data_IF_337475292750
#
_entry.id   IF_337475292750
#
_cell.length_a   1.000
_cell.length_b   1.000
_cell.length_c   1.000
_cell.angle_alpha   90.00
_cell.angle_beta   90.00
_cell.angle_gamma   90.00
#
_symmetry.space_group_name_H-M   'P 1'
#
loop_
_entity.id
_entity.type
_entity.pdbx_description
1 polymer ?
#
# COMPACT_ATOMS: atom_id res chain seq x y z
N UNK A 1 14.87 -24.68 -11.09
CA UNK A 1 15.11 -24.97 -9.59
C UNK A 1 13.91 -25.45 -9.00
N UNK A 2 14.41 -26.63 -7.93
CA UNK A 2 13.26 -27.17 -7.24
C UNK A 2 12.83 -26.01 -6.39
N UNK A 3 11.28 -26.20 -6.57
CA UNK A 3 9.83 -24.94 -6.07
C UNK A 3 9.57 -25.62 -4.45
N UNK A 4 9.78 -25.00 -3.16
CA UNK A 4 9.59 -25.27 -1.78
C UNK A 4 8.02 -25.08 -1.77
N UNK A 5 6.81 -26.26 -1.58
CA UNK A 5 5.57 -25.83 -1.28
C UNK A 5 5.73 -25.46 0.27
N UNK A 6 5.32 -24.57 0.73
CA UNK A 6 5.79 -24.29 2.00
C UNK A 6 3.93 -24.48 2.57
N UNK A 7 3.97 -24.17 3.84
CA UNK A 7 2.58 -24.08 4.93
C UNK A 7 2.24 -22.94 4.45
N UNK A 8 0.65 -23.26 4.25
CA UNK A 8 -0.03 -21.48 3.76
C UNK A 8 -0.53 -21.00 4.66
N UNK A 9 -0.81 -19.88 5.29
CA UNK A 9 -1.61 -19.28 5.99
C UNK A 9 -2.97 -19.33 5.35
N UNK A 10 -3.61 -19.65 5.72
CA UNK A 10 -5.27 -20.76 5.78
C UNK A 10 -6.14 -19.07 6.51
N UNK A 11 -5.40 -18.41 7.64
CA UNK A 11 -6.38 -17.16 8.20
C UNK A 11 -5.04 -15.88 8.43
N UNK A 12 -5.65 -15.17 8.12
CA UNK A 12 -4.36 -13.67 8.62
C UNK A 12 -4.05 -13.44 10.36
N UNK A 13 -4.59 -14.53 11.07
CA UNK A 13 -4.53 -14.79 12.22
C UNK A 13 -3.44 -15.92 12.72
N UNK A 14 -2.99 -16.65 11.48
CA UNK A 14 -2.33 -18.06 12.06
C UNK A 14 -1.09 -18.16 11.68
N UNK A 15 -0.27 -18.55 12.65
CA UNK A 15 1.06 -18.57 12.86
C UNK A 15 1.94 -20.13 12.86
N UNK A 16 0.71 -21.08 12.94
CA UNK A 16 1.06 -21.91 12.49
C UNK A 16 -0.40 -23.58 12.43
N UNK A 17 -0.01 -24.97 12.22
CA UNK A 17 -1.24 -25.52 11.85
C UNK A 17 -0.34 -26.79 11.72
N UNK A 18 -0.94 -28.00 12.02
CA UNK A 18 -0.87 -29.30 11.84
C UNK A 18 -1.46 -29.85 10.05
N UNK A 19 0.20 -30.45 9.72
CA UNK A 19 -0.19 -31.21 8.86
C UNK A 19 -1.02 -32.38 8.88
N UNK A 20 -2.37 -32.56 9.11
CA UNK A 20 -3.09 -33.93 9.30
C UNK A 20 -2.81 -35.01 8.31
N UNK A 21 -3.02 -34.61 7.03
CA UNK A 21 -2.77 -35.92 6.11
C UNK A 21 -2.21 -35.54 4.64
N UNK A 22 -1.43 -36.40 4.10
CA UNK A 22 -1.43 -36.14 2.56
C UNK A 22 -2.15 -36.98 1.93
N UNK A 23 -2.41 -36.23 0.60
CA UNK A 23 -3.10 -36.61 -0.61
C UNK A 23 -2.68 -37.14 -1.04
N UNK A 24 -1.11 -36.68 -1.87
CA UNK A 24 -0.69 -37.31 -2.88
C UNK A 24 1.10 -37.66 -2.48
N UNK A 25 1.58 -38.39 -2.91
CA UNK A 25 2.50 -38.99 -2.80
C UNK A 25 3.88 -38.42 -3.21
N UNK A 26 5.13 -39.02 -3.24
CA UNK A 26 6.49 -38.67 -3.62
C UNK A 26 6.27 -39.13 -4.81
N UNK A 27 6.24 -38.64 -6.32
CA UNK A 27 6.99 -39.31 -7.56
C UNK A 27 5.03 -38.85 -8.21
N UNK A 28 4.18 -38.72 -7.20
CA UNK A 28 3.12 -38.12 -8.13
C UNK A 28 2.95 -36.57 -8.88
N UNK A 29 2.20 -36.43 -9.73
CA UNK A 29 1.85 -35.23 -11.27
C UNK A 29 0.80 -34.54 -10.46
N UNK A 30 0.83 -33.85 -10.22
CA UNK A 30 0.17 -32.19 -9.58
C UNK A 30 0.32 -31.15 -10.31
N UNK A 31 -0.81 -30.87 -11.10
CA UNK A 31 -1.16 -29.87 -11.74
C UNK A 31 -1.73 -28.56 -10.29
N UNK A 32 -1.71 -27.01 -10.77
CA UNK A 32 -1.99 -26.08 -9.84
C UNK A 32 -3.68 -25.96 -9.96
N UNK A 33 -4.18 -26.04 -8.31
CA UNK A 33 -5.56 -26.44 -8.35
C UNK A 33 -5.76 -27.84 -7.43
N UNK A 34 -5.06 -28.81 -7.60
CA UNK A 34 -4.87 -29.92 -7.01
C UNK A 34 -4.59 -30.23 -5.41
N UNK A 35 -5.57 -31.01 -5.01
CA UNK A 35 -5.17 -30.79 -3.54
C UNK A 35 -4.53 -31.91 -3.20
N UNK A 36 -3.65 -31.41 -2.03
CA UNK A 36 -2.43 -31.88 -1.96
C UNK A 36 -1.99 -32.24 -0.51
N UNK A 37 -2.83 -31.75 0.21
CA UNK A 37 -2.41 -32.38 1.71
C UNK A 37 -3.62 -31.43 2.41
N UNK A 38 -4.20 -31.58 3.76
CA UNK A 38 -5.14 -31.63 4.71
C UNK A 38 -4.42 -31.00 5.40
N UNK A 39 -5.08 -29.49 6.18
CA UNK A 39 -4.15 -29.20 7.60
C UNK A 39 -4.99 -28.53 8.39
N UNK A 40 -4.66 -28.86 9.28
CA UNK A 40 -6.16 -28.96 10.91
C UNK A 40 -5.81 -27.49 11.85
N UNK A 41 -6.26 -26.51 11.96
CA UNK A 41 -6.20 -25.46 12.90
C UNK A 41 -7.36 -25.57 14.15
N UNK A 42 -6.76 -24.69 15.08
CA UNK A 42 -8.25 -24.54 16.08
C UNK A 42 -9.57 -24.35 16.11
N UNK A 43 -9.47 -23.80 14.31
CA UNK A 43 -10.43 -23.57 13.98
C UNK A 43 -11.36 -24.29 13.03
N UNK A 44 -10.19 -24.48 12.22
CA UNK A 44 -10.65 -25.66 10.85
C UNK A 44 -9.90 -26.63 10.56
N UNK A 45 -10.56 -27.39 9.78
CA UNK A 45 -9.57 -28.77 8.44
C UNK A 45 -9.95 -27.95 7.44
N UNK A 46 -8.55 -27.93 6.77
CA UNK A 46 -8.54 -27.49 5.18
C UNK A 46 -7.94 -28.11 4.16
N UNK A 47 -8.11 -28.04 3.07
CA UNK A 47 -7.48 -28.59 2.18
C UNK A 47 -6.51 -27.47 1.40
N UNK A 48 -5.20 -28.36 0.76
CA UNK A 48 -3.98 -27.21 0.30
C UNK A 48 -4.16 -27.72 -0.99
N UNK A 49 -3.86 -26.67 -1.49
CA UNK A 49 -3.86 -26.53 -3.26
C UNK A 49 -2.55 -26.35 -3.30
N UNK A 50 -1.84 -27.31 -4.68
CA UNK A 50 -0.83 -27.28 -5.42
C UNK A 50 -1.23 -25.48 -6.35
N UNK A 51 0.05 -25.25 -5.95
CA UNK A 51 0.04 -23.12 -6.55
C UNK A 51 0.65 -23.68 -8.11
N UNK A 52 1.68 -24.69 -7.99
CA UNK A 52 2.28 -24.78 -9.28
C UNK A 52 2.52 -26.18 -9.89
N UNK A 53 2.36 -26.41 -10.80
CA UNK A 53 2.42 -27.67 -11.61
C UNK A 53 3.91 -28.22 -11.86
N UNK A 54 3.76 -29.68 -11.46
CA UNK A 54 4.90 -30.45 -11.63
C UNK A 54 4.87 -31.56 -10.73
N UNK A 55 6.36 -32.87 -10.03
CA UNK A 55 5.98 -33.77 -9.62
C UNK A 55 6.17 -33.48 -8.40
N UNK A 56 5.67 -33.93 -7.24
CA UNK A 56 6.41 -34.11 -5.75
C UNK A 56 7.97 -34.97 -5.55
N UNK A 57 8.28 -34.54 -5.03
CA UNK A 57 9.91 -34.39 -5.31
C UNK A 57 10.35 -35.56 -4.21
N UNK A 58 10.07 -34.75 -3.01
CA UNK A 58 9.98 -35.15 -1.48
C UNK A 58 9.57 -34.54 -0.87
N UNK A 59 8.55 -35.11 0.39
CA UNK A 59 7.44 -34.52 1.48
C UNK A 59 8.71 -34.34 2.42
N UNK A 60 8.97 -33.46 2.96
CA UNK A 60 9.74 -32.54 4.00
C UNK A 60 8.92 -32.78 5.73
N UNK A 61 7.81 -33.12 5.69
CA UNK A 61 7.16 -32.68 6.82
C UNK A 61 6.32 -34.29 6.96
N UNK A 62 6.27 -35.02 8.00
CA UNK A 62 5.32 -35.85 8.15
C UNK A 62 3.89 -35.80 8.33
N UNK A 63 2.81 -36.62 7.97
CA UNK A 63 1.27 -36.31 8.44
C UNK A 63 0.64 -36.36 9.70
N UNK A 64 0.32 -35.74 10.92
CA UNK A 64 0.39 -35.87 11.79
C UNK A 64 1.02 -35.06 12.80
N UNK A 65 2.39 -34.14 11.82
CA UNK A 65 2.68 -33.04 12.48
C UNK A 65 2.21 -31.85 12.84
N UNK A 66 2.44 -31.84 14.36
CA UNK A 66 2.00 -30.55 14.70
C UNK A 66 2.80 -29.19 14.87
N UNK A 67 1.66 -28.29 14.77
CA UNK A 67 2.68 -26.76 15.28
C UNK A 67 3.45 -26.32 14.00
N UNK A 68 3.36 -26.76 12.70
CA UNK A 68 4.29 -26.55 11.67
C UNK A 68 3.93 -25.33 11.04
N UNK A 69 5.09 -24.03 11.79
CA UNK A 69 4.65 -22.50 11.49
C UNK A 69 4.42 -22.53 9.88
N UNK A 70 3.62 -21.30 9.72
CA UNK A 70 3.14 -20.78 8.12
C UNK A 70 4.68 -20.59 7.89
N UNK A 71 5.05 -20.81 6.27
CA UNK A 71 6.43 -20.71 5.65
C UNK A 71 7.33 -21.80 5.58
N UNK A 72 6.78 -22.44 6.44
CA UNK A 72 7.53 -23.58 6.49
C UNK A 72 7.56 -25.00 5.32
N UNK A 73 9.14 -24.64 4.41
CA UNK A 73 8.63 -25.99 3.67
C UNK A 73 8.80 -27.17 3.92
N UNK A 74 6.95 -27.45 3.83
CA UNK A 74 6.48 -28.97 3.80
C UNK A 74 6.51 -30.47 2.64
N UNK A 75 7.18 -29.52 1.30
CA UNK A 75 7.15 -30.48 0.04
C UNK A 75 8.29 -29.44 -1.04
N UNK A 76 8.64 -30.58 -1.46
CA UNK A 76 9.84 -30.08 -2.97
C UNK A 76 8.59 -30.47 -4.14
N UNK A 77 8.39 -29.56 -5.03
CA UNK A 77 8.32 -29.87 -5.71
C UNK A 77 9.33 -29.82 -7.47
N UNK A 78 9.62 -31.42 -8.03
CA UNK A 78 10.34 -30.76 -9.46
C UNK A 78 9.81 -30.72 -10.63
N UNK A 79 10.14 -30.18 -11.52
CA UNK A 79 9.77 -29.44 -12.93
C UNK A 79 10.35 -30.32 -14.12
N UNK A 80 9.76 -30.19 -15.17
CA UNK A 80 10.27 -30.97 -16.44
C UNK A 80 11.76 -30.98 -16.33
N UNK A 81 12.82 -31.77 -16.30
CA UNK A 81 13.95 -32.03 -16.59
C UNK A 81 15.23 -32.04 -15.16
N UNK A 82 14.42 -31.89 -14.31
CA UNK A 82 14.76 -32.33 -12.79
C UNK A 82 15.13 -33.38 -12.27
N UNK A 83 15.88 -33.66 -11.11
CA UNK A 83 16.31 -35.28 -10.75
C UNK A 83 16.09 -35.25 -9.26
N UNK A 84 15.63 -36.28 -9.40
CA UNK A 84 16.13 -36.18 -7.36
C UNK A 84 17.35 -35.90 -6.77
N UNK A 85 17.91 -35.83 -7.47
CA UNK A 85 19.51 -35.94 -6.49
C UNK A 85 20.04 -34.73 -6.72
N UNK A 86 19.07 -33.77 -6.91
CA UNK A 86 19.35 -32.03 -6.56
C UNK A 86 18.40 -31.47 -4.98
N UNK A 87 18.51 -32.76 -3.91
CA UNK A 87 17.70 -32.57 -2.70
C UNK A 87 18.74 -32.39 -1.90
N UNK A 88 19.65 -30.98 -1.88
CA UNK A 88 20.88 -31.47 -0.23
C UNK A 88 19.61 -31.14 1.13
N UNK A 89 20.19 -31.95 2.22
CA UNK A 89 19.32 -32.10 3.25
C UNK A 89 20.66 -31.51 4.55
N UNK A 90 20.28 -30.50 5.06
CA UNK A 90 20.71 -29.35 5.75
C UNK A 90 22.45 -30.66 6.88
N UNK A 91 23.07 -30.06 6.98
CA UNK A 91 24.31 -31.00 6.80
C UNK A 91 24.57 -29.87 8.88
N UNK A 92 24.36 -30.48 9.64
CA UNK A 92 24.75 -30.07 11.22
C UNK A 92 26.33 -30.33 11.17
N UNK A 93 26.97 -28.88 11.53
CA UNK A 93 28.27 -29.03 11.72
C UNK A 93 28.83 -29.58 13.11
N UNK A 94 29.52 -30.37 13.57
CA UNK A 94 29.75 -31.32 14.13
C UNK A 94 31.03 -30.51 15.00
N UNK A 95 31.34 -29.73 16.41
CA UNK A 95 32.51 -30.07 17.11
C UNK A 95 32.36 -31.36 17.85
N UNK A 96 33.80 -32.55 17.78
CA UNK A 96 34.29 -33.40 18.72
C UNK A 96 34.23 -32.70 19.85
N UNK A 97 34.06 -32.79 21.04
CA UNK A 97 34.26 -33.70 21.96
C UNK A 97 35.48 -34.22 23.04
N UNK A 98 35.23 -34.21 24.04
CA UNK A 98 34.65 -35.09 24.66
C UNK A 98 34.23 -35.08 26.27
N UNK A 99 33.27 -36.10 26.74
CA UNK A 99 32.40 -36.64 27.64
C UNK A 99 31.97 -36.69 29.06
N UNK A 100 31.23 -36.71 29.64
CA UNK A 100 30.07 -36.71 31.03
C UNK A 100 31.10 -37.28 31.94
N UNK A 101 30.36 -37.29 33.32
CA UNK A 101 28.67 -37.29 33.43
C UNK A 101 28.46 -36.43 35.00
N UNK A 102 26.54 -36.89 34.80
CA UNK A 102 26.01 -37.09 36.15
C UNK A 102 24.79 -35.87 36.13
N UNK A 103 24.06 -36.53 36.62
CA UNK A 103 22.58 -35.83 37.53
C UNK A 103 22.50 -34.84 38.67
N UNK A 104 21.42 -34.15 39.01
CA UNK A 104 19.98 -33.90 38.74
C UNK A 104 20.04 -32.36 39.71
N UNK A 105 19.14 -31.64 39.11
CA UNK A 105 17.90 -30.94 40.64
C UNK A 105 18.24 -29.14 40.28
N UNK A 106 17.23 -28.40 40.00
CA UNK A 106 16.28 -27.23 40.47
C UNK A 106 16.93 -26.13 40.90
N UNK A 107 16.49 -25.01 40.16
CA UNK A 107 16.27 -23.67 40.25
C UNK A 107 15.56 -22.38 39.42
N UNK A 108 14.75 -22.58 39.93
CA UNK A 108 14.20 -20.59 39.25
C UNK A 108 15.07 -19.38 40.05
N UNK A 109 15.26 -18.57 39.46
CA UNK A 109 14.32 -17.43 38.39
C UNK A 109 15.56 -16.89 37.65
N UNK A 110 14.71 -16.28 36.64
CA UNK A 110 14.49 -14.89 36.39
C UNK A 110 14.38 -14.35 34.95
N UNK A 111 13.76 -13.55 34.32
CA UNK A 111 13.01 -12.75 33.48
C UNK A 111 14.59 -12.47 33.04
N UNK A 112 14.83 -13.07 31.61
CA UNK A 112 16.07 -12.11 30.20
C UNK A 112 15.12 -12.17 28.72
N UNK A 113 14.84 -11.01 28.33
CA UNK A 113 14.13 -11.36 27.19
C UNK A 113 14.80 -11.72 25.80
N UNK A 114 14.08 -12.38 24.92
CA UNK A 114 14.74 -12.88 23.95
C UNK A 114 14.57 -11.84 22.93
N UNK A 115 15.98 -11.70 22.14
CA UNK A 115 16.32 -10.81 21.15
C UNK A 115 15.98 -11.54 20.03
N UNK A 116 15.00 -11.56 18.95
CA UNK A 116 14.37 -12.10 17.58
C UNK A 116 16.31 -11.22 16.93
N UNK A 117 16.58 -12.49 15.94
CA UNK A 117 17.25 -11.68 14.75
C UNK A 117 16.79 -11.65 13.51
N UNK A 118 16.99 -11.03 12.25
CA UNK A 118 16.72 -9.99 11.94
C UNK A 118 16.39 -10.31 10.80
N UNK A 119 14.36 -10.18 10.12
CA UNK A 119 13.85 -9.83 9.12
C UNK A 119 15.00 -8.97 8.00
N UNK A 120 14.87 -8.95 6.97
CA UNK A 120 15.96 -8.21 6.17
C UNK A 120 15.10 -6.79 6.02
N UNK A 121 16.02 -5.74 6.34
CA UNK A 121 16.02 -4.51 7.46
C UNK A 121 15.20 -3.76 5.80
N UNK A 122 14.27 -3.34 6.13
CA UNK A 122 12.30 -2.71 5.43
C UNK A 122 13.67 -1.33 5.02
N UNK A 123 13.87 -0.47 4.18
CA UNK A 123 14.53 0.78 4.33
C UNK A 123 13.72 1.48 4.78
N UNK A 124 13.99 2.04 6.20
CA UNK A 124 13.66 2.99 7.05
C UNK A 124 13.95 4.61 5.92
N UNK A 125 12.99 4.92 4.91
CA UNK A 125 13.20 5.72 4.21
C UNK A 125 13.21 7.06 5.24
N UNK A 126 14.06 7.46 5.77
CA UNK A 126 13.87 9.15 6.54
C UNK A 126 13.55 10.39 5.34
N UNK A 127 12.29 10.12 5.45
CA UNK A 127 12.21 11.78 4.38
C UNK A 127 12.22 12.17 4.90
N UNK A 128 12.81 14.03 4.03
CA UNK A 128 14.01 15.10 4.79
C UNK A 128 12.43 15.33 5.71
N UNK A 129 12.91 15.99 6.74
CA UNK A 129 12.34 16.50 7.93
C UNK A 129 11.69 17.85 6.96
N UNK A 130 10.04 18.01 7.48
CA UNK A 130 9.19 18.56 6.89
C UNK A 130 9.54 19.83 7.40
N UNK A 131 9.67 21.24 7.21
CA UNK A 131 9.70 22.33 7.61
C UNK A 131 8.80 22.62 8.60
N UNK A 132 7.49 21.99 8.37
CA UNK A 132 6.11 22.37 9.09
C UNK A 132 6.48 21.54 10.59
N UNK A 133 7.07 20.72 10.60
CA UNK A 133 7.65 20.27 11.63
C UNK A 133 8.66 20.42 12.84
N UNK A 134 8.42 20.63 14.35
CA UNK A 134 9.25 21.87 15.14
C UNK A 134 10.62 20.95 15.53
N UNK A 135 11.93 21.12 15.37
CA UNK A 135 13.07 20.54 15.61
C UNK A 135 13.05 19.95 17.12
N UNK A 136 13.53 18.30 16.72
CA UNK A 136 13.31 17.75 18.37
C UNK A 136 12.01 17.34 18.72
N UNK A 137 10.87 17.10 17.81
CA UNK A 137 9.96 16.19 17.68
C UNK A 137 9.75 15.14 17.85
N UNK A 138 9.42 13.96 18.55
CA UNK A 138 9.64 12.87 19.06
C UNK A 138 8.86 12.22 17.54
N UNK A 139 9.35 11.04 17.00
CA UNK A 139 8.58 10.28 15.99
C UNK A 139 8.74 9.18 16.50
N UNK A 140 7.44 8.30 16.26
CA UNK A 140 7.02 7.22 16.46
C UNK A 140 7.19 6.58 15.14
N UNK A 141 7.33 5.64 15.17
CA UNK A 141 7.08 4.55 13.74
C UNK A 141 5.93 3.79 13.96
N UNK A 142 4.98 3.76 13.16
CA UNK A 142 4.03 3.46 12.86
C UNK A 142 3.65 2.96 11.30
N UNK A 143 2.20 1.86 10.92
CA UNK A 143 2.47 1.48 9.48
C UNK A 143 1.56 2.70 8.99
N UNK A 144 1.36 2.65 7.65
CA UNK A 144 0.15 3.59 7.08
C UNK A 144 -1.16 3.12 7.53
N UNK A 145 -1.43 1.82 7.26
CA UNK A 145 -2.63 1.60 8.33
C UNK A 145 -2.90 1.82 9.50
N UNK A 146 -1.86 1.97 10.45
CA UNK A 146 -2.24 2.45 11.64
C UNK A 146 -2.26 3.98 11.78
N UNK A 147 -1.92 4.66 11.26
CA UNK A 147 -2.16 6.30 10.73
C UNK A 147 -3.04 6.82 10.68
N UNK A 148 -4.16 5.86 9.44
CA UNK A 148 -5.17 6.35 8.93
C UNK A 148 -6.34 5.73 9.97
N UNK A 149 -6.14 4.53 10.61
CA UNK A 149 -6.98 4.22 12.02
C UNK A 149 -6.83 5.66 13.29
N UNK A 150 -5.86 6.01 13.82
CA UNK A 150 -5.42 7.12 14.76
C UNK A 150 -5.77 8.23 14.12
N UNK A 151 -5.98 8.72 12.61
CA UNK A 151 -6.62 9.83 11.86
C UNK A 151 -8.00 10.26 12.43
N UNK A 152 -8.59 9.38 11.66
CA UNK A 152 -9.91 8.40 12.25
C UNK A 152 -10.62 8.80 13.62
N UNK A 153 -9.88 7.91 14.13
CA UNK A 153 -10.17 7.92 15.54
C UNK A 153 -10.09 9.27 16.36
N UNK A 154 -9.00 9.92 16.55
CA UNK A 154 -8.71 11.36 16.65
C UNK A 154 -10.07 12.24 16.20
N UNK A 155 -10.01 12.42 15.14
CA UNK A 155 -11.34 13.18 14.56
C UNK A 155 -12.37 12.81 14.99
N UNK A 156 -13.06 11.94 15.08
CA UNK A 156 -14.12 10.87 15.72
C UNK A 156 -14.55 11.23 17.27
N UNK A 157 -13.21 11.55 17.84
CA UNK A 157 -13.14 11.69 19.48
C UNK A 157 -13.31 13.41 19.25
N UNK A 158 -12.77 14.15 18.53
CA UNK A 158 -13.24 15.24 18.77
C UNK A 158 -14.41 16.15 17.95
N UNK A 159 -15.34 15.45 16.94
CA UNK A 159 -16.50 15.61 16.25
C UNK A 159 -17.21 14.79 16.33
N UNK A 160 -18.48 14.78 17.02
CA UNK A 160 -19.41 13.78 17.23
C UNK A 160 -20.23 13.85 15.95
N UNK A 161 -20.51 15.03 14.77
CA UNK A 161 -20.85 14.48 13.64
C UNK A 161 -20.29 13.64 12.67
N UNK A 162 -19.15 13.27 12.81
CA UNK A 162 -17.60 12.66 12.07
C UNK A 162 -18.20 10.79 12.38
N UNK A 163 -18.48 10.65 11.15
CA UNK A 163 -19.00 9.14 10.91
C UNK A 163 -18.19 7.96 9.77
N UNK A 164 -18.11 7.01 10.34
CA UNK A 164 -17.69 6.50 8.91
C UNK A 164 -18.72 4.86 8.43
N UNK A 165 -18.92 5.10 7.10
CA UNK A 165 -19.81 4.25 6.38
C UNK A 165 -19.32 3.73 5.40
N UNK A 166 -19.32 2.33 5.01
CA UNK A 166 -18.71 1.79 3.97
C UNK A 166 -19.12 0.23 4.21
N UNK A 167 -18.68 -1.07 3.24
CA UNK A 167 -18.72 -2.31 3.71
C UNK A 167 -17.53 -2.84 4.55
N UNK A 168 -17.96 -3.55 5.72
CA UNK A 168 -17.01 -4.57 6.32
C UNK A 168 -16.49 -3.47 7.31
N UNK A 169 -16.55 -2.01 7.82
CA UNK A 169 -16.00 -1.06 8.27
C UNK A 169 -16.25 -1.35 9.40
N UNK A 170 -17.55 -2.03 10.20
CA UNK A 170 -18.47 -2.11 11.20
C UNK A 170 -16.88 -3.31 12.20
N UNK A 171 -18.15 -4.69 11.99
CA UNK A 171 -17.99 -5.95 12.43
C UNK A 171 -16.87 -6.78 12.26
N UNK A 172 -16.38 -6.65 11.24
CA UNK A 172 -15.50 -7.23 10.23
C UNK A 172 -14.58 -6.63 10.27
N UNK A 173 -14.08 -5.42 11.07
CA UNK A 173 -13.12 -4.49 11.84
C UNK A 173 -12.05 -3.75 10.87
N UNK A 174 -13.06 -3.89 9.30
CA UNK A 174 -12.62 -3.29 7.88
C UNK A 174 -11.91 -4.25 7.21
N UNK A 175 -12.46 -4.42 6.09
CA UNK A 175 -11.72 -4.98 4.70
C UNK A 175 -9.93 -5.51 4.89
N UNK A 176 -9.67 -4.53 5.34
CA UNK A 176 -7.88 -4.26 5.01
C UNK A 176 -7.54 -3.81 6.68
N UNK A 177 -8.76 -3.77 7.59
CA UNK A 177 -7.75 -3.32 9.27
C UNK A 177 -8.01 -2.20 9.63
N UNK A 178 -8.34 -1.13 8.49
CA UNK A 178 -8.05 0.13 8.77
C UNK A 178 -8.85 0.86 10.17
N UNK A 179 -10.17 0.07 9.84
CA UNK A 179 -11.58 0.67 10.93
C UNK A 179 -11.36 -0.25 12.39
N UNK A 180 -10.12 -1.30 12.33
CA UNK A 180 -9.50 -1.85 13.51
C UNK A 180 -9.99 -1.04 14.79
N UNK A 181 -11.72 -1.85 15.84
CA UNK A 181 -11.55 -1.17 16.97
C UNK A 181 -12.11 -0.25 17.15
N UNK A 182 -13.03 0.42 15.96
CA UNK A 182 -13.50 1.68 15.77
C UNK A 182 -15.20 1.92 16.28
N UNK A 183 -15.72 0.40 15.84
CA UNK A 183 -17.05 0.08 16.55
C UNK A 183 -17.07 -0.27 18.07
N UNK A 184 -15.95 -0.91 18.68
CA UNK A 184 -16.55 -1.20 19.83
C UNK A 184 -15.67 -0.05 20.79
N UNK A 185 -14.87 1.22 20.03
CA UNK A 185 -14.77 2.47 20.62
C UNK A 185 -16.19 3.52 20.48
N UNK A 186 -16.90 3.58 19.41
CA UNK A 186 -17.64 5.00 19.15
C UNK A 186 -19.23 4.18 18.76
N UNK A 187 -19.05 2.55 18.53
CA UNK A 187 -21.07 2.44 18.23
C UNK A 187 -21.12 2.29 16.79
N UNK A 188 -22.08 1.25 16.69
CA UNK A 188 -22.93 1.54 15.98
C UNK A 188 -23.67 2.37 14.86
N UNK A 189 -23.93 3.51 15.95
CA UNK A 189 -24.00 5.27 15.10
C UNK A 189 -23.22 5.76 14.40
N UNK A 190 -21.82 5.07 14.68
CA UNK A 190 -20.52 5.84 14.05
C UNK A 190 -19.59 5.22 13.35
N UNK A 191 -19.97 4.22 13.47
CA UNK A 191 -19.07 3.12 12.39
C UNK A 191 -19.98 2.17 11.89
N UNK A 192 -20.82 2.56 10.58
CA UNK A 192 -22.09 1.79 10.33
C UNK A 192 -21.32 1.08 8.86
N UNK A 193 -21.53 -0.40 8.93
CA UNK A 193 -21.45 -1.52 8.29
C UNK A 193 -22.94 -0.95 7.10
N UNK A 194 -22.40 -1.41 5.86
CA UNK A 194 -23.35 -1.91 4.48
C UNK A 194 -23.74 -2.35 3.93
N UNK A 195 -24.78 -2.89 3.28
CA UNK A 195 -24.81 -3.61 2.11
C UNK A 195 -24.23 -3.46 1.03
N UNK A 196 -23.58 -4.22 0.12
CA UNK A 196 -22.84 -3.88 -1.16
C UNK A 196 -23.42 -3.05 -2.03
N UNK A 197 -23.46 -2.20 -2.28
CA UNK A 197 -24.48 -0.95 -2.45
C UNK A 197 -24.15 0.23 -2.95
N UNK A 198 -22.58 0.26 -3.63
CA UNK A 198 -21.75 1.46 -3.54
C UNK A 198 -22.27 2.77 -3.71
N UNK A 199 -23.43 2.84 -5.01
CA UNK A 199 -24.05 3.51 -5.19
C UNK A 199 -25.34 4.51 -4.02
N UNK A 200 -25.52 3.46 -3.46
CA UNK A 200 -26.71 3.98 -2.51
C UNK A 200 -25.75 4.64 -1.55
N UNK A 201 -25.30 3.81 -0.69
CA UNK A 201 -24.91 4.03 0.44
C UNK A 201 -23.96 5.83 0.34
N UNK A 202 -23.14 5.57 -0.46
CA UNK A 202 -22.38 6.95 -1.16
C UNK A 202 -23.70 8.28 -0.97
N UNK A 203 -24.78 8.11 -1.68
CA UNK A 203 -25.64 8.80 -1.64
C UNK A 203 -26.55 9.09 -0.42
N UNK A 204 -26.50 8.23 0.46
CA UNK A 204 -27.15 8.46 1.96
C UNK A 204 -26.16 9.25 2.65
N UNK A 205 -25.07 8.87 2.42
CA UNK A 205 -23.57 9.89 2.88
C UNK A 205 -23.46 11.11 2.39
N UNK A 206 -23.45 11.51 1.45
CA UNK A 206 -24.36 12.95 0.60
C UNK A 206 -25.15 13.58 1.49
N UNK A 207 -26.76 12.50 1.39
CA UNK A 207 -27.49 13.92 1.94
C UNK A 207 -27.38 13.89 3.24
N UNK A 208 -26.44 13.16 4.25
CA UNK A 208 -26.01 13.38 5.34
C UNK A 208 -24.89 14.57 5.69
N UNK A 209 -24.32 14.52 4.54
CA UNK A 209 -23.29 15.69 4.76
C UNK A 209 -24.22 16.90 4.24
N UNK A 210 -24.77 17.05 3.78
CA UNK A 210 -25.90 18.16 2.98
C UNK A 210 -26.96 18.29 4.49
N UNK A 211 -27.21 17.25 5.60
CA UNK A 211 -28.01 17.61 6.79
C UNK A 211 -26.86 18.07 7.72
N UNK A 212 -25.78 18.38 7.33
CA UNK A 212 -24.42 18.86 8.72
C UNK A 212 -23.88 17.67 9.11
N UNK A 213 -23.46 16.39 8.49
CA UNK A 213 -22.97 15.73 9.43
C UNK A 213 -21.45 15.63 8.77
N UNK A 214 -20.74 14.59 9.27
CA UNK A 214 -19.02 14.66 8.30
C UNK A 214 -18.53 12.87 7.72
N UNK A 215 -19.55 12.57 7.22
CA UNK A 215 -19.70 10.88 6.87
C UNK A 215 -17.75 11.18 6.22
N UNK A 216 -17.22 9.98 6.22
CA UNK A 216 -16.34 9.07 6.20
C UNK A 216 -16.95 7.51 5.05
N UNK A 217 -17.04 8.23 3.69
CA UNK A 217 -16.85 7.22 3.17
C UNK A 217 -15.85 6.46 2.33
N UNK A 218 -16.19 5.01 2.87
CA UNK A 218 -15.20 3.73 2.54
C UNK A 218 -15.70 3.05 1.67
N UNK A 219 -14.30 3.31 0.23
CA UNK A 219 -15.07 1.91 -0.88
C UNK A 219 -14.31 0.92 -0.48
N UNK A 220 -14.56 -0.29 -0.95
CA UNK A 220 -13.47 -1.37 -0.54
C UNK A 220 -12.09 -1.48 -1.25
N UNK A 221 -12.68 -0.91 -2.78
CA UNK A 221 -11.64 -0.04 -3.47
C UNK A 221 -12.09 0.48 -4.59
N UNK A 222 -11.37 1.66 -4.83
CA UNK A 222 -11.80 2.67 -6.41
C UNK A 222 -12.29 2.19 -7.31
N UNK A 223 -12.23 0.86 -7.80
CA UNK A 223 -12.64 0.42 -8.92
C UNK A 223 -13.97 0.62 -8.47
N UNK A 224 -14.99 -0.13 -7.13
CA UNK A 224 -16.17 -0.02 -6.91
C UNK A 224 -17.03 1.59 -6.50
N UNK A 225 -15.96 2.53 -6.49
CA UNK A 225 -16.23 3.84 -6.66
C UNK A 225 -16.90 4.03 -8.09
N UNK A 226 -16.21 3.64 -9.15
CA UNK A 226 -16.76 3.67 -9.99
C UNK A 226 -18.82 3.40 -10.47
N UNK A 227 -19.30 2.43 -9.50
CA UNK A 227 -20.75 2.64 -9.55
C UNK A 227 -21.46 3.99 -8.60
N UNK A 228 -20.47 4.63 -7.88
CA UNK A 228 -21.14 5.72 -7.08
C UNK A 228 -20.65 6.60 -7.66
N UNK A 229 -19.87 6.75 -8.84
CA UNK A 229 -19.49 8.14 -9.49
C UNK A 229 -19.78 9.24 -9.40
N UNK A 230 -21.50 9.05 -9.85
CA UNK A 230 -22.10 10.22 -9.79
C UNK A 230 -22.77 10.58 -8.68
N UNK A 231 -22.59 10.11 -7.89
CA UNK A 231 -22.34 10.90 -6.52
C UNK A 231 -21.67 11.52 -5.81
N UNK A 232 -20.25 10.88 -5.98
CA UNK A 232 -19.18 11.53 -5.74
C UNK A 232 -19.55 13.50 -6.64
N UNK A 233 -19.95 13.18 -7.63
CA UNK A 233 -19.28 13.96 -8.57
C UNK A 233 -20.47 15.24 -8.69
N UNK A 234 -21.68 14.31 -9.13
CA UNK A 234 -23.23 15.27 -9.75
C UNK A 234 -23.53 16.03 -8.07
N UNK A 235 -23.60 15.30 -7.08
CA UNK A 235 -24.14 15.26 -5.95
C UNK A 235 -23.26 15.67 -4.87
N UNK A 236 -21.72 15.74 -4.95
CA UNK A 236 -21.68 16.24 -3.66
C UNK A 236 -20.56 17.37 -4.00
N UNK A 237 -19.70 16.97 -5.73
CA UNK A 237 -18.48 18.10 -5.82
C UNK A 237 -19.26 19.47 -6.69
N UNK A 238 -19.93 18.95 -7.57
CA UNK A 238 -20.24 20.43 -7.87
C UNK A 238 -21.73 20.93 -7.24
N UNK A 239 -22.51 20.79 -6.09
CA UNK A 239 -23.24 21.33 -5.36
C UNK A 239 -23.30 22.64 -4.67
N UNK A 240 -22.13 22.89 -4.23
CA UNK A 240 -21.74 24.10 -3.43
C UNK A 240 -21.99 25.08 -4.78
N UNK A 241 -21.09 24.72 -5.51
CA UNK A 241 -21.42 25.84 -6.42
C UNK A 241 -22.84 26.12 -7.64
N UNK A 242 -23.15 25.46 -7.79
CA UNK A 242 -24.75 25.54 -8.05
C UNK A 242 -25.87 25.75 -7.03
N UNK A 243 -25.52 25.75 -5.64
CA UNK A 243 -26.42 26.12 -4.95
C UNK A 243 -26.05 28.21 -4.81
N UNK A 244 -24.93 28.26 -5.11
CA UNK A 244 -24.56 29.43 -5.06
C UNK A 244 -23.62 30.00 -3.60
N UNK A 245 -23.16 28.57 -2.97
CA UNK A 245 -22.62 28.55 -1.58
C UNK A 245 -23.70 28.50 -0.37
N UNK A 246 -25.18 27.72 -0.88
CA UNK A 246 -25.83 27.67 -0.47
C UNK A 246 -26.19 26.65 0.81
N UNK A 247 -24.97 25.29 0.39
CA UNK A 247 -25.16 23.81 0.36
C UNK A 247 -24.06 23.44 0.07
N UNK A 248 -23.26 22.83 1.16
CA UNK A 248 -21.92 22.24 1.43
C UNK A 248 -22.40 20.89 0.80
N UNK A 249 -21.39 19.75 0.90
CA UNK A 249 -21.50 18.67 0.94
C UNK A 249 -19.26 18.25 2.10
N UNK A 250 -19.08 18.79 3.45
CA UNK A 250 -18.21 17.98 4.21
C UNK A 250 -18.50 16.26 4.00
N UNK A 251 -17.51 16.17 3.04
CA UNK A 251 -17.24 14.44 2.71
C UNK A 251 -16.40 14.01 2.70
N UNK A 252 -15.61 12.63 3.12
CA UNK A 252 -14.59 12.34 2.49
C UNK A 252 -14.75 11.00 1.99
N UNK A 253 -14.56 10.51 0.54
CA UNK A 253 -14.64 9.17 0.08
C UNK A 253 -13.14 8.67 0.17
N UNK A 254 -13.02 7.61 0.91
CA UNK A 254 -11.24 7.26 1.21
C UNK A 254 -11.47 5.52 0.40
N UNK A 255 -10.39 5.27 0.37
CA UNK A 255 -10.20 3.22 -0.12
C UNK A 255 -8.86 2.99 -0.73
N UNK A 256 -8.70 2.20 -0.98
CA UNK A 256 -7.21 1.88 -1.61
C UNK A 256 -7.51 2.25 -3.29
N UNK A 257 -6.52 2.21 -3.36
CA UNK A 257 -6.43 2.95 -5.42
C UNK A 257 -5.32 2.35 -5.96
N UNK A 258 -5.49 1.78 -7.31
CA UNK A 258 -4.22 1.50 -7.75
C UNK A 258 -4.13 -0.20 -8.07
N UNK A 259 -2.94 -0.43 -8.28
CA UNK A 259 -2.63 -2.06 -8.08
C UNK A 259 -2.84 -2.41 -6.83
N UNK A 260 -2.86 -3.77 -6.72
CA UNK A 260 -2.23 -4.83 -5.57
C UNK A 260 -1.93 -6.12 -6.16
N UNK A 261 -1.46 -6.80 -5.40
CA UNK A 261 -0.54 -8.44 -5.79
C UNK A 261 -1.55 -9.43 -6.75
N UNK A 262 -1.66 -9.57 -7.49
CA UNK A 262 -2.58 -10.50 -8.78
C UNK A 262 -4.01 -10.48 -8.13
N UNK A 263 -4.54 -9.36 -8.31
CA UNK A 263 -6.42 -9.07 -8.35
C UNK A 263 -6.63 -8.75 -9.73
N UNK A 264 -5.97 -9.22 -10.82
CA UNK A 264 -6.37 -8.84 -12.26
C UNK A 264 -6.80 -7.69 -12.44
N UNK A 265 -7.25 -7.32 -13.78
CA UNK A 265 -8.00 -6.25 -14.80
C UNK A 265 -8.96 -5.29 -13.61
N UNK A 266 -9.57 -5.82 -13.17
CA UNK A 266 -10.85 -5.26 -12.55
C UNK A 266 -11.04 -4.67 -11.27
N UNK A 267 -9.66 -5.03 -10.39
CA UNK A 267 -9.37 -4.44 -9.21
C UNK A 267 -7.69 -3.78 -9.13
N UNK A 268 -7.89 -3.00 -10.71
CA UNK A 268 -6.22 -2.95 -10.16
C UNK A 268 -6.14 -1.52 -10.85
N UNK A 269 -7.11 -0.84 -11.04
CA UNK A 269 -7.28 0.92 -11.89
C UNK A 269 -6.85 1.91 -10.63
N UNK A 270 -5.93 2.91 -11.08
CA UNK A 270 -5.67 4.21 -10.57
C UNK A 270 -6.57 5.37 -11.00
N UNK A 271 -7.62 6.03 -10.57
CA UNK A 271 -8.24 6.77 -10.52
C UNK A 271 -7.37 8.01 -10.57
N UNK A 272 -6.67 8.60 -9.84
CA UNK A 272 -6.10 9.61 -9.57
C UNK A 272 -6.60 10.74 -10.82
N UNK A 273 -6.32 10.71 -12.02
CA UNK A 273 -6.41 11.38 -13.19
C UNK A 273 -8.11 11.40 -13.25
N UNK A 274 -9.11 10.63 -12.95
CA UNK A 274 -10.46 10.55 -13.32
C UNK A 274 -10.82 11.80 -12.16
N UNK A 275 -10.43 11.45 -10.40
CA UNK A 275 -10.96 12.37 -10.17
C UNK A 275 -10.37 13.59 -10.11
N UNK A 276 -8.77 13.97 -10.20
CA UNK A 276 -8.40 15.45 -10.02
C UNK A 276 -8.70 16.26 -11.52
N UNK A 277 -9.79 15.49 -12.37
CA UNK A 277 -9.99 16.48 -13.72
C UNK A 277 -11.37 17.52 -12.97
N UNK A 278 -12.31 16.62 -12.06
CA UNK A 278 -13.36 17.24 -11.73
C UNK A 278 -13.18 18.44 -10.84
N UNK A 279 -13.51 20.05 -10.97
CA UNK A 279 -13.92 20.63 -10.44
C UNK A 279 -14.97 20.53 -9.12
N UNK A 280 -14.85 21.06 -8.03
CA UNK A 280 -15.28 20.81 -6.69
C UNK A 280 -14.41 20.07 -5.77
N UNK A 281 -14.11 19.33 -6.39
CA UNK A 281 -13.36 17.84 -5.52
C UNK A 281 -12.08 18.62 -5.14
N UNK A 282 -11.43 17.92 -4.22
CA UNK A 282 -9.94 17.82 -3.46
C UNK A 282 -9.62 16.55 -3.90
N UNK A 283 -8.50 16.58 -4.10
CA UNK A 283 -7.46 14.34 -4.50
C UNK A 283 -6.79 14.83 -3.78
N UNK A 284 -6.43 13.80 -2.98
CA UNK A 284 -5.55 13.36 -2.19
C UNK A 284 -4.77 12.01 -2.27
N UNK A 285 -3.46 11.51 -2.61
CA UNK A 285 -2.99 10.14 -2.76
C UNK A 285 -1.56 10.35 -2.08
N UNK A 286 -1.55 9.96 -0.36
CA UNK A 286 -0.73 9.56 0.47
C UNK A 286 0.14 8.50 0.09
N UNK A 287 1.66 8.70 0.75
CA UNK A 287 2.74 7.77 0.67
C UNK A 287 2.95 7.55 1.75
N UNK A 288 3.50 8.31 2.81
CA UNK A 288 4.46 7.84 4.51
C UNK A 288 2.87 7.51 5.13
N UNK A 289 2.88 7.04 6.00
CA UNK A 289 2.31 7.07 6.96
C UNK A 289 1.82 8.87 7.78
N UNK A 290 3.37 9.31 7.92
CA UNK A 290 2.62 10.83 8.47
C UNK A 290 2.04 11.81 7.26
N UNK A 291 2.42 11.52 5.77
CA UNK A 291 1.37 11.88 4.91
C UNK A 291 -0.35 11.43 5.07
N UNK A 292 -0.76 10.03 5.49
CA UNK A 292 -2.04 9.66 5.77
C UNK A 292 -2.25 10.06 7.21
N UNK A 293 -2.00 10.08 8.30
CA UNK A 293 -2.30 10.70 9.08
C UNK A 293 -2.73 12.08 9.17
N UNK A 294 -1.51 12.91 8.83
CA UNK A 294 -2.23 14.39 8.92
C UNK A 294 -2.85 14.77 7.29
N UNK A 295 -3.15 14.50 6.41
CA UNK A 295 -3.61 14.63 5.46
C UNK A 295 -4.72 14.16 5.29
N UNK A 296 -5.38 13.00 6.10
CA UNK A 296 -6.85 12.65 6.48
C UNK A 296 -7.56 13.04 7.31
N UNK A 297 -6.83 13.41 8.35
CA UNK A 297 -7.41 14.73 9.76
C UNK A 297 -8.05 16.07 8.83
N UNK A 298 -6.93 16.56 8.07
CA UNK A 298 -7.10 17.43 6.98
C UNK A 298 -8.62 17.15 6.11
N UNK A 299 -8.71 16.32 5.46
CA UNK A 299 -9.47 16.21 4.92
C UNK A 299 -10.76 16.15 5.56
N UNK A 300 -10.67 15.11 6.53
CA UNK A 300 -12.11 15.17 7.23
C UNK A 300 -12.80 16.55 7.75
N UNK A 301 -11.83 17.44 8.14
CA UNK A 301 -12.10 18.74 8.67
C UNK A 301 -12.64 19.95 7.55
N UNK A 302 -12.47 19.46 6.04
CA UNK A 302 -12.20 20.06 4.85
C UNK A 302 -13.71 20.49 4.74
N UNK A 303 -14.32 21.97 4.35
CA UNK A 303 -16.33 21.61 4.22
C UNK A 303 -16.44 21.07 2.84
N UNK A 304 -15.68 21.19 2.04
CA UNK A 304 -15.57 20.42 1.09
C UNK A 304 -15.55 18.73 0.68
N UNK A 305 -15.89 18.30 -0.61
CA UNK A 305 -15.55 16.43 -0.91
C UNK A 305 -14.38 16.37 -1.00
N UNK A 306 -14.13 15.70 -0.71
CA UNK A 306 -12.52 14.87 -0.78
C UNK A 306 -12.22 13.39 -1.29
N UNK A 307 -11.38 13.47 -2.15
CA UNK A 307 -11.44 12.05 -2.53
C UNK A 307 -10.18 11.69 -2.04
N UNK A 308 -9.87 10.65 -1.06
CA UNK A 308 -8.47 10.30 -0.30
C UNK A 308 -8.14 8.12 -0.88
N UNK A 309 -7.40 8.87 -2.15
CA UNK A 309 -6.75 7.87 -2.56
C UNK A 309 -5.51 7.13 -1.90
N UNK A 310 -6.00 6.47 -1.22
CA UNK A 310 -4.75 5.18 -0.49
C UNK A 310 -3.90 4.18 -1.12
N UNK A 311 -3.42 3.27 -0.89
CA UNK A 311 -2.67 2.31 -1.51
C UNK A 311 -2.63 1.02 -0.74
N UNK A 312 -2.89 -0.27 -1.05
CA UNK A 312 -3.16 -1.42 -0.82
C UNK A 312 -2.06 -2.00 -0.17
N UNK A 313 -1.05 -2.01 -1.06
CA UNK A 313 0.58 -2.54 -0.63
C UNK A 313 1.16 -1.76 0.48
N UNK A 314 0.71 -0.12 0.50
CA UNK A 314 1.33 0.56 1.31
C UNK A 314 0.87 0.35 3.41
N UNK A 315 -0.02 -0.40 3.08
CA UNK A 315 -1.07 -0.40 4.26
C UNK A 315 0.52 -0.89 5.37
N UNK A 316 0.82 -1.99 4.87
CA UNK A 316 1.91 -2.51 6.32
C UNK A 316 2.56 -2.31 6.09
N UNK A 317 3.90 -0.66 4.90
CA UNK A 317 4.70 -0.05 5.10
C UNK A 317 4.56 0.62 6.04
N UNK A 318 5.89 1.02 7.12
CA UNK A 318 6.10 1.49 8.34
C UNK A 318 7.00 2.63 8.35
N UNK A 319 6.44 3.92 8.51
CA UNK A 319 7.36 5.03 8.91
C UNK A 319 7.45 6.09 9.74
N UNK A 320 8.04 6.61 10.11
CA UNK A 320 8.54 7.71 11.24
C UNK A 320 7.13 8.90 10.87
N UNK A 321 6.70 8.56 12.24
CA UNK A 321 5.19 9.79 12.25
C UNK A 321 6.04 10.84 13.38
N UNK A 322 5.70 12.25 13.40
CA UNK A 322 5.70 12.91 14.48
C UNK A 322 4.90 13.29 15.52
N UNK A 323 4.89 12.92 16.68
CA UNK A 323 3.87 12.63 17.57
C UNK A 323 3.95 14.27 18.60
N UNK A 324 2.48 14.60 17.56
CA UNK A 324 2.26 15.92 18.06
C UNK A 324 0.73 16.05 18.23
N UNK A 325 0.03 16.30 19.16
CA UNK A 325 -0.99 16.67 19.87
C UNK A 325 -2.40 16.87 18.87
N UNK A 326 -1.82 17.78 17.54
CA UNK A 326 -2.34 18.06 16.49
C UNK A 326 -1.70 18.36 15.26
N UNK A 327 -1.51 17.15 14.66
CA UNK A 327 -0.69 16.95 13.60
C UNK A 327 -1.41 16.68 12.27
N UNK A 328 -1.45 17.90 11.25
CA UNK A 328 -2.50 18.15 10.31
C UNK A 328 -1.52 18.65 9.46
N UNK A 329 -1.41 18.31 7.98
CA UNK A 329 -0.78 18.49 6.71
C UNK A 329 -1.76 19.76 6.01
N UNK A 330 -1.50 20.47 5.65
CA UNK A 330 -1.94 21.33 4.53
C UNK A 330 -2.47 20.50 3.01
N UNK A 331 -3.62 20.40 2.38
CA UNK A 331 -4.06 20.16 1.31
C UNK A 331 -3.49 21.19 0.43
N UNK A 332 -2.83 20.20 -0.81
CA UNK A 332 -2.37 21.23 -2.03
C UNK A 332 -0.93 21.68 -1.32
N UNK A 333 -0.07 21.09 -0.64
CA UNK A 333 1.35 21.25 -0.52
C UNK A 333 2.18 19.45 -0.69
N UNK A 334 3.25 19.94 -1.95
CA UNK A 334 4.36 18.64 -1.99
C UNK A 334 5.04 19.17 -0.93
N UNK A 335 6.07 17.63 -1.13
CA UNK A 335 7.26 17.79 0.14
C UNK A 335 7.80 17.50 -0.72
N UNK A 336 9.62 18.20 -0.69
CA UNK A 336 10.70 17.52 -1.21
C UNK A 336 11.27 16.29 -0.30
N UNK A 337 10.84 15.25 -1.21
CA UNK A 337 11.31 14.67 0.03
C UNK A 337 12.80 14.23 -0.18
N UNK A 338 13.50 14.73 -1.14
CA UNK A 338 14.90 14.83 -1.04
C UNK A 338 15.43 16.01 -1.94
N UNK A 339 16.67 16.42 -1.35
CA UNK A 339 16.77 17.86 -1.99
C UNK A 339 18.08 17.06 -3.30
N UNK A 340 18.03 18.12 -4.56
CA UNK A 340 18.87 17.92 -5.89
C UNK A 340 19.00 18.77 -6.95
N UNK A 341 19.83 18.07 -7.48
CA UNK A 341 20.62 20.05 -8.41
C UNK A 341 20.27 19.28 -10.21
N UNK A 342 20.51 17.85 -10.13
CA UNK A 342 20.67 17.69 -11.84
C UNK A 342 19.16 17.26 -12.30
N UNK A 343 18.22 16.79 -11.56
CA UNK A 343 17.26 16.34 -12.45
C UNK A 343 15.89 16.53 -10.78
N UNK A 344 14.58 16.69 -11.33
CA UNK A 344 13.91 16.80 -10.27
C UNK A 344 13.00 15.36 -10.67
N UNK A 345 12.53 14.58 -9.87
CA UNK A 345 11.57 13.46 -10.13
C UNK A 345 10.42 13.67 -9.35
N UNK A 346 9.35 13.46 -9.84
CA UNK A 346 7.82 13.63 -9.23
C UNK A 346 7.11 12.63 -8.86
N UNK A 347 6.53 12.06 -7.67
CA UNK A 347 5.73 10.99 -7.65
C UNK A 347 4.87 11.38 -6.59
N UNK A 348 4.02 10.21 -6.31
CA UNK A 348 3.15 9.86 -5.29
C UNK A 348 2.58 8.39 -4.87
N UNK A 349 2.03 8.53 -3.84
CA UNK A 349 1.45 6.92 -3.37
C UNK A 349 2.56 5.90 -4.02
N UNK A 350 2.29 4.75 -4.36
CA UNK A 350 2.97 3.60 -4.40
C UNK A 350 4.04 4.24 -5.47
N UNK A 351 3.72 5.05 -6.21
CA UNK A 351 5.15 5.80 -6.83
C UNK A 351 6.22 6.03 -6.74
N UNK A 352 5.76 6.44 -5.62
CA UNK A 352 7.40 7.10 -4.62
C UNK A 352 8.38 5.65 -3.82
N UNK A 353 7.59 4.59 -4.03
CA UNK A 353 8.30 3.28 -3.61
C UNK A 353 9.69 3.17 -5.23
N UNK A 354 8.89 3.56 -6.17
CA UNK A 354 9.75 3.51 -7.50
C UNK A 354 10.42 4.55 -7.26
N UNK A 355 10.51 5.69 -7.34
CA UNK A 355 11.38 6.70 -7.61
C UNK A 355 12.57 7.17 -6.38
N UNK A 356 12.04 6.51 -4.83
CA UNK A 356 12.77 6.36 -3.72
C UNK A 356 14.29 5.43 -4.05
N UNK A 357 13.53 4.16 -4.45
CA UNK A 357 14.57 3.30 -4.95
C UNK A 357 15.48 3.42 -6.48
N UNK A 358 15.28 4.58 -7.36
CA UNK A 358 15.80 4.72 -8.05
C UNK A 358 16.80 5.73 -7.80
N UNK A 359 16.47 6.87 -6.64
CA UNK A 359 17.19 7.86 -6.47
C UNK A 359 18.34 7.21 -5.71
N UNK A 360 18.25 6.11 -5.11
CA UNK A 360 19.20 4.96 -4.46
C UNK A 360 20.28 5.05 -5.29
N UNK A 361 19.82 4.32 -6.49
CA UNK A 361 21.06 3.59 -8.01
C UNK A 361 21.62 4.73 -8.31
N UNK A 362 20.60 5.77 -8.93
CA UNK A 362 20.98 7.16 -9.23
C UNK A 362 21.96 8.15 -8.44
N UNK A 363 22.00 8.35 -7.36
CA UNK A 363 23.19 8.47 -6.34
C UNK A 363 24.44 7.71 -6.68
N UNK A 364 24.71 6.44 -6.59
CA UNK A 364 25.66 5.86 -6.94
C UNK A 364 26.24 5.99 -8.33
N UNK A 365 25.63 6.29 -9.09
CA UNK A 365 25.79 7.07 -10.28
C UNK A 365 26.27 8.49 -10.51
N UNK A 366 26.47 9.12 -9.39
CA UNK A 366 27.13 10.37 -9.54
C UNK A 366 25.66 11.19 -9.77
N UNK A 367 24.02 10.99 -10.09
CA UNK A 367 23.39 11.91 -10.25
C UNK A 367 22.36 12.35 -9.30
N UNK A 368 22.38 14.00 -9.06
CA UNK A 368 21.89 14.34 -7.87
C UNK A 368 20.48 14.56 -8.17
N UNK A 369 19.44 13.73 -7.64
CA UNK A 369 17.87 13.54 -8.20
C UNK A 369 17.49 15.01 -6.78
N UNK A 370 16.85 15.28 -7.52
CA UNK A 370 15.47 15.99 -6.21
C UNK A 370 14.19 15.60 -5.94
N UNK A 371 13.86 15.12 -5.56
CA UNK A 371 12.36 14.03 -5.40
C UNK A 371 11.16 15.11 -4.57
N UNK A 372 10.33 14.79 -5.17
CA UNK A 372 9.24 15.82 -4.87
C UNK A 372 8.17 14.38 -4.89
N UNK A 373 6.80 13.99 -3.25
CA UNK A 373 6.10 13.41 -3.23
C UNK A 373 5.11 14.75 -3.36
N UNK A 374 4.24 14.49 -4.30
CA UNK A 374 2.96 15.68 -4.53
C UNK A 374 2.12 15.39 -3.40
N UNK A 375 1.40 14.38 -2.85
CA UNK A 375 0.57 14.37 -1.60
C UNK A 375 -0.76 14.49 -2.27
N UNK A 376 -0.90 15.96 -2.96
CA UNK A 376 -2.21 15.81 -3.20
C UNK A 376 -2.19 16.51 -4.27
N UNK A 377 -2.96 15.63 -5.45
CA UNK A 377 -3.44 15.73 -6.82
C UNK A 377 -4.26 17.06 -7.13
N UNK A 378 -5.05 17.17 -6.66
CA UNK A 378 -5.92 18.39 -6.67
C UNK A 378 -6.12 19.42 -5.54
N UNK A 379 -5.92 20.07 -5.64
CA UNK A 379 -5.08 21.55 -6.35
C UNK A 379 -3.53 20.84 -5.91
N UNK A 380 -3.33 20.60 -7.21
CA UNK A 380 -1.67 20.06 -6.88
C UNK A 380 -1.06 21.61 -6.94
N UNK A 381 0.35 21.16 -6.09
CA UNK A 381 1.65 21.83 -6.04
C UNK A 381 2.39 22.77 -6.83
N UNK A 382 1.69 22.34 -8.40
CA UNK A 382 2.90 22.92 -9.27
C UNK A 382 3.89 24.02 -9.24
N UNK A 383 3.48 25.29 -8.27
CA UNK A 383 4.89 26.19 -7.78
C UNK A 383 6.02 25.22 -7.85
N UNK A 384 5.71 24.46 -6.45
CA UNK A 384 6.89 23.78 -6.33
C UNK A 384 7.58 23.01 -7.05
N UNK A 385 7.18 22.35 -8.18
CA UNK A 385 7.54 21.57 -9.06
C UNK A 385 8.20 22.21 -10.02
N UNK A 386 7.64 23.60 -10.23
CA UNK A 386 7.93 24.75 -11.33
C UNK A 386 9.83 25.21 -11.03
N UNK A 387 9.47 25.66 -9.86
CA UNK A 387 10.85 26.50 -8.71
C UNK A 387 11.42 25.07 -8.94
N UNK A 388 11.45 23.38 -8.45
CA UNK A 388 12.54 22.58 -8.54
C UNK A 388 13.00 22.63 -9.88
N UNK A 389 12.40 22.54 -11.33
CA UNK A 389 12.39 22.81 -12.72
C UNK A 389 13.59 23.46 -12.58
N UNK A 390 12.86 24.60 -12.44
CA UNK A 390 13.82 25.71 -13.35
C UNK A 390 15.25 25.34 -12.06
N UNK A 391 15.75 24.94 -11.48
CA UNK A 391 16.92 24.78 -10.68
C UNK A 391 17.52 23.67 -11.14
N UNK A 392 17.05 22.62 -11.99
CA UNK A 392 17.60 21.11 -12.46
C UNK A 392 17.60 20.89 -13.47
N UNK A 393 16.36 21.66 -14.20
CA UNK A 393 16.47 21.88 -15.85
C UNK A 393 15.95 20.75 -16.44
N UNK A 394 15.58 19.81 -15.84
CA UNK A 394 15.24 18.58 -16.04
C UNK A 394 13.83 17.67 -15.10
N UNK A 395 13.11 16.96 -15.88
CA UNK A 395 12.03 16.69 -15.14
C UNK A 395 11.76 15.00 -15.59
N UNK A 396 11.72 14.10 -14.89
CA UNK A 396 10.89 13.08 -14.66
C UNK A 396 9.36 12.59 -13.96
N UNK A 397 8.31 12.62 -14.49
CA UNK A 397 7.06 11.90 -13.50
C UNK A 397 6.89 10.54 -13.15
N UNK A 398 6.60 10.14 -12.29
CA UNK A 398 6.64 8.86 -11.89
C UNK A 398 4.71 8.44 -11.83
N UNK A 399 4.05 7.44 -12.14
CA UNK A 399 2.88 7.31 -11.45
C UNK A 399 2.56 5.77 -12.28
N UNK A 400 1.40 5.09 -11.09
CA UNK A 400 1.27 3.36 -11.62
C UNK A 400 -0.16 3.56 -13.10
N UNK A 401 -0.85 4.77 -12.82
CA UNK A 401 -1.91 4.91 -13.79
C UNK A 401 -1.60 4.91 -14.95
N UNK A 402 -2.26 4.77 -15.58
CA UNK A 402 -2.69 4.66 -17.27
C UNK A 402 -2.01 5.53 -17.56
N UNK A 403 -0.81 5.84 -19.21
CA UNK A 403 -0.39 6.55 -19.38
C UNK A 403 -0.93 7.50 -20.07
N UNK A 404 -2.17 7.38 -21.04
CA UNK A 404 -2.87 8.01 -21.57
C UNK A 404 -3.93 8.85 -20.82
N UNK A 405 -3.96 10.67 -21.09
CA UNK A 405 -4.44 11.62 -20.19
C UNK A 405 -4.14 11.53 -18.65
N UNK A 406 -2.89 11.07 -18.23
CA UNK A 406 -2.60 10.97 -16.67
C UNK A 406 -2.22 12.03 -15.86
N UNK A 407 -2.24 12.06 -14.74
CA UNK A 407 -1.70 13.07 -13.95
C UNK A 407 -0.06 13.49 -14.69
N UNK A 408 0.51 12.48 -15.17
CA UNK A 408 1.89 13.45 -15.41
C UNK A 408 2.20 13.71 -16.63
N UNK A 409 1.02 13.96 -17.46
CA UNK A 409 0.36 14.45 -18.79
C UNK A 409 -0.07 15.79 -18.44
N UNK A 410 -0.58 15.63 -17.76
CA UNK A 410 -1.15 17.06 -17.12
C UNK A 410 0.02 18.18 -16.22
N UNK A 411 1.00 17.12 -15.86
CA UNK A 411 2.14 18.37 -15.16
C UNK A 411 3.19 18.40 -16.37
N UNK A 412 3.38 17.48 -17.65
CA UNK A 412 4.44 17.72 -18.40
C UNK A 412 3.99 18.94 -19.15
N UNK A 413 2.51 19.05 -19.11
CA UNK A 413 2.02 20.09 -19.92
C UNK A 413 2.21 21.54 -19.61
N UNK A 414 1.97 21.26 -17.78
CA UNK A 414 2.30 22.81 -17.55
C UNK A 414 3.73 23.26 -17.22
N UNK A 415 4.73 22.23 -17.30
CA UNK A 415 5.84 22.76 -16.87
C UNK A 415 6.29 22.92 -18.18
N UNK A 416 6.09 22.52 -19.54
CA UNK A 416 6.38 23.05 -20.90
C UNK A 416 5.59 24.45 -21.26
N UNK A 417 4.55 24.98 -20.78
CA UNK A 417 4.07 26.05 -20.77
C UNK A 417 4.55 27.21 -19.76
N UNK A 418 4.88 26.97 -18.34
CA UNK A 418 5.27 27.99 -17.10
C UNK A 418 6.67 27.66 -17.28
N UNK A 419 7.77 26.96 -17.20
CA UNK A 419 8.84 26.59 -17.57
C UNK A 419 9.89 26.51 -18.42
N UNK A 420 9.25 26.42 -19.69
CA UNK A 420 10.18 25.49 -20.70
C UNK A 420 11.47 26.05 -21.27
N UNK A 421 11.77 27.65 -20.95
CA UNK A 421 12.96 28.55 -21.14
C UNK A 421 13.98 28.10 -20.01
N UNK A 422 13.67 27.07 -18.86
CA UNK A 422 14.68 26.14 -17.92
C UNK A 422 15.22 24.73 -18.27
N UNK A 423 13.90 24.36 -19.61
CA UNK A 423 14.23 22.95 -20.03
C UNK A 423 15.36 22.56 -20.70
N UNK A 424 16.41 21.93 -20.20
CA UNK A 424 17.29 21.07 -20.69
C UNK A 424 16.90 19.88 -21.72
N UNK A 425 15.85 19.50 -21.11
CA UNK A 425 15.41 17.69 -21.93
C UNK A 425 14.35 18.22 -21.92
N UNK A 426 13.31 16.88 -22.91
CA UNK A 426 11.57 17.00 -23.14
C UNK A 426 11.82 16.37 -21.41
N UNK A 427 10.66 16.70 -20.78
CA UNK A 427 10.03 15.88 -19.66
C UNK A 427 9.46 14.69 -20.22
N UNK A 428 9.92 13.68 -19.26
CA UNK A 428 9.56 12.04 -19.36
C UNK A 428 8.46 11.77 -18.39
N UNK A 429 7.84 10.92 -18.77
CA UNK A 429 6.94 10.33 -17.92
C UNK A 429 7.20 8.16 -18.11
N UNK A 430 7.10 8.12 -16.45
CA UNK A 430 7.21 6.67 -16.48
C UNK A 430 6.06 6.45 -15.95
N UNK A 431 4.92 5.59 -16.34
CA UNK A 431 3.79 5.08 -15.81
C UNK A 431 3.05 3.58 -16.06
N UNK A 432 2.08 3.25 -16.11
CA UNK A 432 1.47 1.81 -16.04
C UNK A 432 1.41 1.54 -17.03
N UNK A 433 1.62 0.23 -17.90
CA UNK A 433 1.73 -0.26 -19.37
C UNK A 433 0.17 0.31 -19.92
N UNK A 434 -0.27 0.65 -21.09
CA UNK A 434 -1.28 0.49 -21.32
C UNK A 434 -2.22 -0.73 -21.60
N UNK A 435 -2.55 -1.22 -20.87
CA UNK A 435 -3.30 -2.67 -21.28
C UNK A 435 -4.33 -3.00 -19.46
N UNK A 436 -4.74 -3.66 -19.61
CA UNK A 436 -5.39 -4.03 -18.46
C UNK A 436 -4.89 -5.22 -17.77
N UNK A 437 -4.92 -4.80 -16.26
CA UNK A 437 -3.50 -5.41 -15.37
C UNK A 437 -3.77 -7.20 -15.57
N UNK A 438 -2.96 -7.79 -15.90
CA UNK A 438 -2.84 -9.10 -16.16
C UNK A 438 -2.66 -10.10 -14.96
N UNK A 439 -3.27 -11.00 -14.83
CA UNK A 439 -2.84 -11.74 -13.41
C UNK A 439 -1.75 -12.25 -13.09
N UNK A 440 -0.73 -13.21 -14.37
CA UNK A 440 0.27 -14.01 -14.06
C UNK A 440 1.52 -13.11 -13.71
N UNK A 441 2.09 -13.62 -12.93
CA UNK A 441 3.32 -12.95 -12.18
C UNK A 441 4.25 -12.28 -13.18
N UNK A 442 4.47 -13.28 -14.14
CA UNK A 442 5.39 -12.44 -14.91
C UNK A 442 4.69 -11.28 -16.10
N UNK A 443 3.58 -11.35 -15.86
CA UNK A 443 3.03 -10.44 -17.25
C UNK A 443 2.76 -8.80 -16.29
N UNK A 444 2.68 -9.05 -14.54
CA UNK A 444 2.32 -8.07 -13.99
C UNK A 444 3.53 -7.18 -13.74
N UNK A 445 4.28 -8.14 -13.53
CA UNK A 445 5.48 -7.26 -13.11
C UNK A 445 5.72 -6.56 -14.16
N UNK A 446 5.85 -6.47 -15.64
CA UNK A 446 5.90 -5.76 -16.53
C UNK A 446 4.78 -4.75 -17.54
N UNK A 447 3.26 -5.10 -16.69
CA UNK A 447 2.67 -4.08 -16.77
C UNK A 447 2.51 -2.99 -15.56
N UNK A 448 3.44 -2.99 -14.88
CA UNK A 448 3.99 -2.34 -13.62
C UNK A 448 5.31 -1.12 -13.74
N UNK A 449 5.06 0.48 -13.31
CA UNK A 449 6.14 0.82 -13.22
C UNK A 449 7.16 0.05 -12.72
N UNK A 450 8.67 0.28 -13.41
CA UNK A 450 9.58 -0.29 -12.37
C UNK A 450 10.92 0.67 -11.93
N UNK A 451 12.14 0.25 -11.13
CA UNK A 451 13.32 1.24 -10.68
C UNK A 451 13.84 1.32 -11.87
N UNK A 452 14.03 0.17 -12.87
CA UNK A 452 14.61 0.22 -13.63
C UNK A 452 14.17 1.52 -15.20
N UNK A 453 13.02 1.65 -14.76
CA UNK A 453 12.38 2.16 -16.04
C UNK A 453 12.72 3.89 -15.82
N UNK A 454 12.63 3.74 -14.42
CA UNK A 454 13.20 5.47 -13.62
C UNK A 454 14.14 5.65 -14.11
N UNK A 455 15.53 4.67 -13.45
CA UNK A 455 16.65 5.05 -13.95
C UNK A 455 17.39 5.40 -15.17
N UNK A 456 16.23 4.78 -16.18
CA UNK A 456 16.62 4.94 -17.20
C UNK A 456 16.15 6.02 -17.61
N UNK A 457 14.97 6.31 -17.60
CA UNK A 457 13.95 7.85 -17.73
C UNK A 457 15.23 8.79 -17.35
N UNK A 458 15.50 9.15 -16.31
CA UNK A 458 16.63 9.72 -15.42
C UNK A 458 17.55 10.06 -16.55
N UNK A 459 18.62 8.68 -16.72
CA UNK A 459 19.81 9.12 -17.46
C UNK A 459 19.30 9.16 -18.67
N UNK A 460 17.91 9.08 -19.36
CA UNK A 460 17.91 9.87 -20.98
C UNK A 460 18.37 11.65 -20.70
N UNK A 461 17.57 11.72 -19.75
CA UNK A 461 17.24 13.38 -19.55
C UNK A 461 18.38 13.82 -18.98
N UNK A 462 19.42 13.14 -18.64
CA UNK A 462 21.06 13.69 -18.24
C UNK A 462 22.02 13.42 -19.03
N UNK A 463 21.57 12.77 -20.25
CA UNK A 463 22.05 12.12 -21.45
C UNK A 463 23.48 11.69 -20.56
N UNK A 464 23.40 10.53 -19.66
CA UNK A 464 24.36 9.68 -18.91
C UNK A 464 24.49 8.23 -18.87
#
# INVERSE_FOLDING_TARGET
>A
MPVNILMPALSPTMEEGTLSKWLKAEGDSVKSGDVIAEIETDKATMEVEAVDEGVIGKLLIEAGTQNVKVNTPIAVLLQDGESASDVSAPKAESAAAPAAPAVPQEEKPTETGSASAPVPAQPISSAASDPSIPAGTEMVSMTVREALREAMAEEMRANDDVFIIGEEVAEYQGAYKITQGLLAEFGDRRVVDTPITEHGFAGVAVGAAMAGLRPIVEFMTFNFAMQAIDQIINSAAKTLYMSGGQMGAPIVFRGPNGAAARVGAQHSQDYAAWYSQIPGLKVISPYTAADAKGLLKAAIRDPNPVVFLENEILYGHSFDVPKLDDFVLPIGKARIHKTGKDVTVVSWSIGMTYATKAVEELTKLGIDVELIDLRTIRPMDLPTVIESVKKTGRLVVVEEGYPQSSVGDFVANRIQREAFDYLDAPVLTVAGKDVPMPYAANLEKLALPNVGEVVQAVKSVCYK
#
